data_IF_602635201429
#
_entry.id   IF_602635201429
#
_cell.length_a   1.000
_cell.length_b   1.000
_cell.length_c   1.000
_cell.angle_alpha   90.00
_cell.angle_beta   90.00
_cell.angle_gamma   90.00
#
_symmetry.space_group_name_H-M   'P 1'
#
loop_
_entity.id
_entity.type
_entity.pdbx_description
1 polymer ?
#
# COMPACT_ATOMS: atom_id res chain seq x y z
N UNK A 1 -14.56 -44.24 43.11
CA UNK A 1 -14.35 -44.30 41.78
C UNK A 1 -15.18 -43.87 41.05
N UNK A 2 -14.94 -42.54 39.82
CA UNK A 2 -13.72 -42.16 39.78
C UNK A 2 -14.11 -40.39 39.26
N UNK A 3 -13.02 -39.56 39.23
CA UNK A 3 -12.93 -38.30 38.46
C UNK A 3 -11.91 -38.41 37.67
N UNK A 4 -11.78 -37.57 36.48
CA UNK A 4 -12.00 -36.52 35.90
C UNK A 4 -12.46 -35.91 35.05
N UNK A 5 -13.01 -34.57 34.50
CA UNK A 5 -12.85 -33.65 33.67
C UNK A 5 -13.00 -33.88 31.86
N UNK A 6 -13.44 -32.98 31.29
CA UNK A 6 -13.04 -32.06 30.35
C UNK A 6 -14.28 -30.74 30.33
N UNK A 7 -14.28 -29.82 30.13
CA UNK A 7 -13.01 -28.77 30.22
C UNK A 7 -12.67 -28.34 28.72
N UNK A 8 -14.01 -27.28 28.09
CA UNK A 8 -13.25 -26.86 26.60
C UNK A 8 -13.10 -25.26 27.64
N UNK A 9 -12.22 -25.18 28.02
CA UNK A 9 -11.29 -23.74 27.81
C UNK A 9 -11.34 -23.56 26.45
N UNK A 10 -11.82 -21.94 26.31
CA UNK A 10 -11.26 -21.18 25.34
C UNK A 10 -9.64 -20.61 25.67
N UNK A 11 -8.92 -21.80 25.30
CA UNK A 11 -7.44 -21.41 25.48
C UNK A 11 -6.84 -20.49 24.31
N UNK A 12 -7.74 -19.61 24.98
CA UNK A 12 -6.29 -18.24 24.82
C UNK A 12 -4.54 -17.92 24.01
N UNK A 13 -5.33 -18.62 22.25
CA UNK A 13 -4.13 -18.34 21.31
C UNK A 13 -4.40 -16.63 20.95
N UNK A 14 -3.39 -16.14 21.58
CA UNK A 14 -3.30 -14.96 21.30
C UNK A 14 -3.07 -14.32 19.90
N UNK A 15 -4.35 -14.10 19.56
CA UNK A 15 -4.43 -13.83 17.84
C UNK A 15 -3.09 -13.04 17.33
N UNK A 16 -2.49 -13.52 16.33
CA UNK A 16 -1.93 -12.99 15.73
C UNK A 16 -1.37 -11.98 15.60
N UNK A 17 -0.26 -11.03 14.93
CA UNK A 17 -0.70 -9.46 15.19
C UNK A 17 -0.18 -8.91 14.00
N UNK A 18 -0.46 -8.43 12.96
CA UNK A 18 -0.31 -7.80 11.40
C UNK A 18 0.09 -6.58 11.37
N UNK A 19 1.41 -6.04 11.79
CA UNK A 19 1.57 -4.20 11.65
C UNK A 19 1.27 -4.23 10.02
N UNK A 20 0.94 -2.56 10.33
CA UNK A 20 0.10 -1.92 8.25
C UNK A 20 1.88 -0.69 8.38
N UNK A 21 2.37 -0.96 7.35
CA UNK A 21 3.48 -0.17 7.16
C UNK A 21 2.96 0.91 6.37
N UNK A 22 2.17 1.91 6.86
CA UNK A 22 1.68 2.98 6.10
C UNK A 22 1.07 4.21 6.59
N UNK A 23 1.62 5.27 6.30
CA UNK A 23 1.14 6.75 7.11
C UNK A 23 0.01 7.26 6.54
N UNK A 24 -0.69 6.94 4.83
CA UNK A 24 -1.83 6.62 4.33
C UNK A 24 -2.82 6.61 4.90
N UNK A 25 -3.67 7.39 5.58
CA UNK A 25 -5.04 7.14 6.33
C UNK A 25 -5.89 6.46 5.48
N UNK A 26 -5.64 6.86 3.88
CA UNK A 26 -6.80 5.96 2.99
C UNK A 26 -6.15 4.66 2.79
N UNK A 27 -5.08 4.31 2.53
CA UNK A 27 -4.65 2.94 2.54
C UNK A 27 -4.91 1.94 3.75
N UNK A 28 -4.69 3.04 5.13
CA UNK A 28 -4.66 2.08 6.04
C UNK A 28 -6.20 1.54 6.40
N UNK A 29 -7.60 2.26 6.11
CA UNK A 29 -8.85 2.30 6.36
C UNK A 29 -9.16 0.98 4.60
N UNK A 30 -8.55 1.03 4.16
CA UNK A 30 -8.73 -0.29 2.63
C UNK A 30 -8.41 -1.40 3.36
N UNK A 31 -7.37 -1.04 3.56
CA UNK A 31 -6.18 -2.60 4.01
C UNK A 31 -7.44 -2.94 5.49
N UNK A 32 -7.39 -1.92 6.01
CA UNK A 32 -8.26 -2.68 7.77
C UNK A 32 -9.65 -3.15 7.24
N UNK A 33 -10.40 -2.74 6.39
CA UNK A 33 -11.77 -3.33 5.38
C UNK A 33 -11.46 -4.77 4.77
N UNK A 34 -10.70 -4.76 4.14
CA UNK A 34 -10.13 -6.00 3.16
C UNK A 34 -9.49 -7.02 4.10
N UNK A 35 -8.73 -7.10 5.28
CA UNK A 35 -8.13 -7.89 6.41
C UNK A 35 -9.39 -7.87 7.51
N UNK A 36 -10.72 -7.76 7.62
CA UNK A 36 -11.40 -7.82 8.68
C UNK A 36 -11.91 -9.30 8.34
N UNK A 37 -12.23 -9.72 9.53
CA UNK A 37 -12.30 -11.12 9.74
C UNK A 37 -11.60 -12.25 9.40
N UNK A 38 -10.28 -11.72 9.30
CA UNK A 38 -8.95 -12.45 9.48
C UNK A 38 -8.26 -13.35 10.83
N UNK A 39 -7.69 -14.39 11.18
CA UNK A 39 -7.25 -14.75 12.23
C UNK A 39 -6.14 -14.11 13.14
N UNK A 40 -6.14 -12.58 12.99
CA UNK A 40 -5.24 -11.97 13.53
C UNK A 40 -5.69 -10.48 13.52
N UNK A 41 -5.15 -9.53 14.54
CA UNK A 41 -5.19 -8.55 14.86
C UNK A 41 -4.07 -7.62 13.91
N UNK A 42 -5.05 -6.60 13.45
CA UNK A 42 -4.73 -5.29 12.55
C UNK A 42 -3.88 -4.42 13.42
N UNK A 43 -3.04 -4.05 13.20
CA UNK A 43 -2.09 -2.71 14.05
C UNK A 43 -1.65 -1.96 13.43
N UNK A 44 -2.14 -0.28 13.92
CA UNK A 44 -1.78 0.56 12.95
C UNK A 44 -0.26 1.53 13.46
N UNK A 45 0.03 2.19 12.67
CA UNK A 45 1.98 2.73 13.33
C UNK A 45 1.12 3.98 14.27
N UNK A 46 -0.01 4.21 14.38
CA UNK A 46 -0.31 5.57 15.85
C UNK A 46 -1.06 4.30 16.93
N UNK A 47 -1.06 3.42 17.07
CA UNK A 47 -1.44 2.23 18.19
C UNK A 47 -0.14 2.23 19.01
N UNK A 48 0.92 1.95 17.54
CA UNK A 48 2.18 1.82 18.70
C UNK A 48 3.15 2.96 19.16
N UNK A 49 2.51 4.09 18.49
CA UNK A 49 3.88 5.40 18.68
C UNK A 49 4.81 4.94 18.13
N UNK A 50 4.65 4.30 16.82
CA UNK A 50 5.95 4.09 15.86
C UNK A 50 5.83 5.30 14.95
N UNK A 51 6.04 6.02 14.41
CA UNK A 51 6.86 7.18 13.29
C UNK A 51 7.55 6.33 12.19
N UNK A 52 7.06 5.96 11.08
CA UNK A 52 7.79 5.50 10.25
C UNK A 52 8.13 6.28 9.04
N UNK A 53 9.77 6.72 9.64
CA UNK A 53 10.86 7.45 8.70
C UNK A 53 11.42 6.75 8.08
N UNK A 54 10.92 6.58 6.59
CA UNK A 54 11.99 5.33 5.43
C UNK A 54 11.60 6.50 4.52
N UNK A 55 13.06 6.34 3.46
CA UNK A 55 13.26 7.23 2.36
C UNK A 55 12.85 6.30 1.12
N UNK A 56 12.17 6.42 0.14
CA UNK A 56 11.81 6.08 -0.91
C UNK A 56 12.90 6.21 -1.58
N UNK A 57 14.12 4.80 -2.17
CA UNK A 57 14.79 5.38 -3.13
C UNK A 57 14.80 4.65 -3.99
N UNK A 58 13.94 3.88 -4.29
CA UNK A 58 13.34 2.77 -5.72
C UNK A 58 12.69 3.58 -6.02
N UNK A 59 12.68 3.56 -7.87
CA UNK A 59 11.79 3.63 -8.65
C UNK A 59 10.70 2.58 -9.14
N UNK A 60 11.05 1.21 -8.94
CA UNK A 60 10.34 -0.07 -8.64
C UNK A 60 9.56 -0.16 -7.64
N UNK A 61 8.32 -0.49 -8.02
CA UNK A 61 7.29 -0.14 -6.63
C UNK A 61 7.34 -1.51 -5.93
N UNK A 62 7.82 -2.53 -6.31
CA UNK A 62 8.00 -4.07 -5.71
C UNK A 62 9.19 -3.70 -5.57
N UNK A 63 10.31 -3.37 -5.13
CA UNK A 63 11.49 -3.17 -4.23
C UNK A 63 10.63 -2.08 -3.16
N UNK A 64 10.07 -0.85 -3.58
CA UNK A 64 9.99 -0.19 -2.26
C UNK A 64 8.90 -0.76 -1.59
N UNK A 65 7.67 -1.63 -1.95
CA UNK A 65 6.90 -2.62 -0.87
C UNK A 65 7.56 -3.32 -0.22
N UNK A 66 8.75 -4.24 -0.78
CA UNK A 66 9.55 -4.81 0.17
C UNK A 66 10.33 -4.25 1.43
N UNK A 67 11.22 -3.14 1.03
CA UNK A 67 11.76 -2.22 1.66
C UNK A 67 10.81 -1.36 2.56
N UNK A 68 9.92 -1.26 2.45
CA UNK A 68 9.19 -0.51 3.62
C UNK A 68 8.31 -2.21 4.10
N UNK A 69 8.31 -2.95 4.15
CA UNK A 69 7.52 -3.85 5.17
C UNK A 69 8.53 -4.43 5.73
N UNK A 70 9.89 -4.64 5.59
CA UNK A 70 10.89 -5.05 5.70
C UNK A 70 11.81 -4.06 7.03
N UNK A 71 11.42 -2.81 6.87
CA UNK A 71 11.99 -1.33 7.50
C UNK A 71 10.87 -1.52 8.90
N UNK A 72 9.33 -1.99 8.68
CA UNK A 72 8.63 -2.10 9.34
C UNK A 72 8.48 -3.49 10.29
N UNK A 73 8.89 -4.27 10.02
CA UNK A 73 9.64 -5.60 10.63
C UNK A 73 10.44 -5.55 11.44
N UNK A 74 11.76 -4.61 11.02
CA UNK A 74 12.77 -4.37 11.82
C UNK A 74 12.99 -3.55 12.73
N UNK A 75 11.72 -2.17 12.69
CA UNK A 75 11.10 -1.36 13.69
C UNK A 75 10.22 -2.13 14.72
N UNK A 76 9.56 -3.07 14.68
CA UNK A 76 8.41 -3.35 15.41
C UNK A 76 8.36 -4.97 15.85
N UNK A 77 9.50 -5.49 15.19
CA UNK A 77 9.24 -6.94 15.67
C UNK A 77 8.26 -7.81 15.10
N UNK A 78 6.95 -7.44 14.33
CA UNK A 78 5.78 -7.67 14.26
C UNK A 78 5.67 -8.22 12.39
N UNK A 79 5.08 -9.27 12.18
CA UNK A 79 4.94 -9.56 10.96
C UNK A 79 4.31 -8.16 9.68
N UNK A 80 4.72 -7.55 8.90
CA UNK A 80 4.71 -6.39 8.44
C UNK A 80 4.36 -6.14 7.54
N UNK A 81 2.75 -5.88 7.00
CA UNK A 81 2.34 -5.34 5.54
C UNK A 81 2.62 -4.21 5.07
N UNK A 82 3.32 -3.90 3.91
CA UNK A 82 3.22 -2.83 3.21
C UNK A 82 2.44 -2.99 1.59
N UNK A 83 2.05 -1.64 1.49
CA UNK A 83 1.15 -1.64 0.07
C UNK A 83 1.80 -0.57 -0.62
N UNK A 84 1.97 -0.56 -2.02
CA UNK A 84 2.50 0.57 -2.60
C UNK A 84 1.31 0.58 -3.92
N UNK A 85 1.44 1.87 -4.58
CA UNK A 85 0.99 1.89 -5.53
C UNK A 85 1.63 3.08 -7.04
N UNK A 86 1.96 2.31 -8.03
CA UNK A 86 2.12 3.06 -9.22
C UNK A 86 1.21 3.79 -10.64
N UNK A 87 1.18 4.99 -10.55
CA UNK A 87 0.56 5.21 -11.99
C UNK A 87 1.59 5.28 -12.80
N UNK A 88 1.60 4.45 -14.10
CA UNK A 88 2.17 4.56 -15.16
C UNK A 88 1.44 4.81 -16.37
N UNK A 89 1.54 5.54 -17.09
CA UNK A 89 1.21 6.80 -18.68
C UNK A 89 2.10 5.76 -19.61
N UNK A 90 2.08 5.47 -20.54
CA UNK A 90 2.48 5.33 -21.66
C UNK A 90 3.08 6.81 -22.71
N UNK A 91 2.12 7.69 -22.87
CA UNK A 91 2.86 8.87 -23.26
C UNK A 91 4.07 9.87 -22.58
N UNK A 92 3.88 9.27 -21.58
CA UNK A 92 5.38 9.71 -20.49
C UNK A 92 5.77 9.21 -20.54
N UNK A 93 6.29 7.51 -20.79
CA UNK A 93 7.30 6.68 -20.31
C UNK A 93 7.64 6.45 -19.40
N UNK A 94 5.90 6.01 -18.87
CA UNK A 94 5.78 5.45 -17.23
C UNK A 94 6.25 6.11 -16.56
N UNK A 95 5.90 7.73 -16.53
CA UNK A 95 5.94 8.85 -15.33
C UNK A 95 4.24 8.83 -14.80
N UNK A 96 3.96 9.20 -13.71
CA UNK A 96 4.98 9.32 -12.59
C UNK A 96 4.91 8.37 -11.80
N UNK A 97 5.30 6.99 -12.11
CA UNK A 97 5.71 5.69 -11.86
C UNK A 97 5.37 5.34 -10.08
N UNK A 98 5.91 4.98 -9.66
CA UNK A 98 5.99 4.90 -8.08
C UNK A 98 5.72 5.98 -7.50
N UNK A 99 6.31 7.42 -8.51
CA UNK A 99 6.20 8.51 -7.10
C UNK A 99 5.19 9.54 -7.27
N UNK A 100 4.08 8.78 -8.00
CA UNK A 100 2.59 9.78 -8.05
C UNK A 100 2.01 10.18 -7.57
N UNK A 101 2.57 10.50 -6.12
CA UNK A 101 2.23 11.33 -4.82
C UNK A 101 3.07 12.66 -4.78
N UNK A 102 4.14 12.53 -4.98
CA UNK A 102 5.13 13.53 -4.69
C UNK A 102 6.17 14.02 -6.02
N UNK A 103 6.13 13.51 -7.78
CA UNK A 103 5.72 13.85 -8.57
C UNK A 103 5.96 15.16 -9.11
N UNK A 104 4.72 16.10 -8.51
CA UNK A 104 4.96 17.44 -8.64
C UNK A 104 5.26 18.13 -7.26
N UNK A 105 6.27 17.39 -6.77
CA UNK A 105 6.16 18.32 -5.26
C UNK A 105 5.41 17.05 -3.78
N UNK A 106 6.14 17.13 -2.91
CA UNK A 106 5.58 16.81 -1.25
C UNK A 106 4.27 17.38 -0.69
N UNK A 107 3.90 18.37 -1.04
CA UNK A 107 3.02 19.02 -0.43
C UNK A 107 1.63 19.97 -1.46
N UNK A 108 2.04 18.95 -2.78
CA UNK A 108 0.82 19.39 -4.08
C UNK A 108 -0.29 18.68 -3.26
N UNK A 109 -1.53 19.76 -3.14
CA UNK A 109 -2.99 19.11 -3.06
C UNK A 109 -2.70 18.07 -4.20
N UNK A 110 -3.67 17.19 -4.08
CA UNK A 110 -4.16 16.00 -5.02
C UNK A 110 -5.37 16.49 -6.27
N UNK A 111 -5.90 17.79 -6.31
CA UNK A 111 -6.42 18.76 -7.50
C UNK A 111 -5.71 18.96 -8.18
N UNK A 112 -4.09 19.35 -8.01
CA UNK A 112 -2.96 19.96 -8.19
C UNK A 112 -2.81 18.77 -9.06
N UNK A 113 -2.07 17.46 -8.48
CA UNK A 113 -1.67 16.68 -8.92
C UNK A 113 -2.33 15.98 -10.43
N UNK A 114 -3.85 15.61 -10.01
CA UNK A 114 -3.91 14.80 -11.39
C UNK A 114 -4.36 16.51 -12.45
N UNK A 115 -4.58 17.86 -12.05
CA UNK A 115 -4.13 18.27 -13.45
C UNK A 115 -2.58 19.03 -13.53
N UNK A 116 -2.07 18.78 -13.18
CA UNK A 116 -0.40 18.64 -13.27
C UNK A 116 -0.28 17.52 -14.82
N UNK A 117 -1.17 16.25 -14.02
CA UNK A 117 -0.88 15.23 -15.32
C UNK A 117 -1.48 15.42 -16.49
N UNK A 118 -2.59 16.00 -16.42
CA UNK A 118 -3.58 16.17 -17.45
C UNK A 118 -2.82 17.50 -18.89
N UNK A 119 -2.07 18.50 -17.99
CA UNK A 119 -1.54 19.33 -18.48
C UNK A 119 -0.46 19.26 -19.38
N UNK A 120 0.29 17.62 -18.75
CA UNK A 120 1.50 16.90 -19.34
C UNK A 120 0.91 16.15 -20.69
N UNK A 121 -0.32 15.80 -20.58
CA UNK A 121 -1.13 15.25 -21.33
C UNK A 121 -1.55 15.66 -22.66
N UNK A 122 -1.36 16.87 -22.76
CA UNK A 122 -2.04 17.61 -23.68
C UNK A 122 -1.55 17.97 -25.39
N UNK A 123 -2.32 17.41 -25.92
CA UNK A 123 -2.42 17.13 -27.35
C UNK A 123 -2.00 16.01 -27.55
N UNK A 124 -2.14 14.83 -26.41
CA UNK A 124 -2.37 13.49 -26.65
C UNK A 124 -3.68 13.12 -27.07
N UNK A 125 -3.93 12.45 -28.13
CA UNK A 125 -4.97 11.86 -28.34
C UNK A 125 -5.50 10.91 -27.19
N UNK A 126 -7.02 10.42 -27.28
CA UNK A 126 -7.16 9.36 -26.26
C UNK A 126 -6.30 8.45 -26.69
N UNK A 127 -6.66 7.60 -27.76
CA UNK A 127 -6.03 6.32 -27.98
C UNK A 127 -4.52 6.13 -27.30
N UNK A 128 -3.79 7.51 -27.50
CA UNK A 128 -2.39 7.60 -26.45
C UNK A 128 -2.46 7.81 -25.48
N UNK A 129 -3.35 7.52 -24.62
CA UNK A 129 -3.64 8.56 -23.23
C UNK A 129 -3.54 6.69 -22.42
N UNK A 130 -3.17 5.22 -22.81
CA UNK A 130 -2.98 4.38 -22.34
C UNK A 130 -2.70 4.80 -20.96
N UNK A 131 -2.50 3.89 -19.97
CA UNK A 131 -2.57 4.03 -18.54
C UNK A 131 -2.56 2.97 -17.65
N UNK A 132 -1.78 2.25 -16.63
CA UNK A 132 -1.72 1.35 -15.85
C UNK A 132 -1.50 1.66 -14.07
N UNK A 133 -2.81 1.58 -13.81
CA UNK A 133 -1.92 1.41 -12.02
C UNK A 133 -1.58 -0.10 -11.63
N UNK A 134 -0.41 0.11 -10.90
CA UNK A 134 0.48 -1.09 -10.30
C UNK A 134 -0.13 -1.08 -9.26
N UNK A 135 -0.03 -2.32 -8.15
CA UNK A 135 0.32 -2.01 -6.47
C UNK A 135 0.92 -3.46 -6.69
N UNK A 136 2.13 -3.29 -5.23
CA UNK A 136 2.92 -4.36 -4.79
C UNK A 136 2.44 -4.15 -3.37
N UNK A 137 2.02 -5.60 -3.21
CA UNK A 137 2.02 -5.71 -1.53
C UNK A 137 2.97 -6.38 -1.22
N UNK A 138 3.97 -6.16 0.07
CA UNK A 138 4.40 -7.15 0.48
C UNK A 138 4.37 -7.48 2.01
N UNK A 139 4.56 -8.33 2.82
CA UNK A 139 5.06 -9.37 4.05
C UNK A 139 5.82 -9.71 4.27
N UNK A 140 6.56 -8.90 5.41
CA UNK A 140 8.06 -9.20 5.80
C UNK A 140 7.45 -10.37 7.55
N UNK A 141 7.58 -11.31 6.97
CA UNK A 141 7.68 -12.62 8.45
C UNK A 141 8.74 -12.54 9.63
N UNK A 142 10.33 -11.95 8.72
CA UNK A 142 11.36 -12.15 9.04
C UNK A 142 11.90 -11.53 8.05
N UNK A 143 13.11 -11.54 8.66
CA UNK A 143 14.19 -10.49 7.99
C UNK A 143 15.00 -11.34 6.33
N UNK A 144 14.36 -12.48 6.27
CA UNK A 144 14.57 -13.87 5.40
C UNK A 144 13.54 -14.01 5.12
N UNK A 145 12.51 -13.54 4.89
CA UNK A 145 11.19 -14.61 4.65
C UNK A 145 9.90 -12.67 4.27
N UNK A 146 10.33 -12.75 3.06
CA UNK A 146 9.17 -12.02 2.66
C UNK A 146 8.38 -11.92 1.36
N UNK A 147 7.43 -11.95 1.93
CA UNK A 147 6.63 -12.27 0.39
C UNK A 147 5.63 -11.47 -0.35
N UNK A 148 5.96 -11.31 -1.79
CA UNK A 148 5.62 -9.85 -2.86
C UNK A 148 4.30 -10.47 -3.62
N UNK A 149 3.09 -10.01 -3.60
CA UNK A 149 2.27 -10.02 -4.80
C UNK A 149 2.21 -9.03 -5.37
N UNK A 150 1.55 -8.54 -6.51
CA UNK A 150 1.55 -7.38 -7.57
C UNK A 150 0.27 -7.80 -8.57
N UNK A 151 -0.05 -6.54 -8.73
CA UNK A 151 -1.49 -6.33 -9.22
C UNK A 151 -1.35 -5.31 -10.39
N UNK A 152 -2.10 -5.36 -11.53
CA UNK A 152 -2.26 -4.80 -12.43
C UNK A 152 -3.26 -4.10 -12.82
N UNK A 153 -3.98 -3.52 -12.91
CA UNK A 153 -5.25 -2.17 -13.84
C UNK A 153 -4.84 -1.49 -14.90
N UNK A 154 -4.91 -1.91 -15.73
CA UNK A 154 -4.79 -1.03 -17.07
C UNK A 154 -6.22 -0.49 -17.28
N UNK A 155 -5.98 0.70 -18.18
CA UNK A 155 -6.96 2.06 -18.77
C UNK A 155 -6.59 3.05 -20.19
N UNK A 156 -7.17 4.01 -19.21
CA UNK A 156 -7.00 5.64 -20.31
C UNK A 156 -6.71 6.55 -18.96
N UNK A 157 -5.81 7.04 -19.45
CA UNK A 157 -6.19 8.99 -18.94
C UNK A 157 -7.36 9.82 -19.12
N UNK A 158 -8.14 10.24 -18.39
CA UNK A 158 -9.48 11.14 -19.23
C UNK A 158 -8.84 12.35 -19.64
N UNK A 159 -9.31 13.12 -20.42
CA UNK A 159 -9.55 14.59 -20.90
C UNK A 159 -9.68 15.66 -19.90
N UNK A 160 -10.64 14.97 -19.15
CA UNK A 160 -11.36 16.11 -17.68
C UNK A 160 -11.83 15.13 -16.85
N UNK A 161 -11.61 15.51 -15.55
CA UNK A 161 -12.45 15.10 -14.48
C UNK A 161 -13.71 14.12 -14.54
N UNK A 162 -14.15 13.23 -13.99
CA UNK A 162 -15.60 12.93 -13.78
C UNK A 162 -15.44 12.07 -12.79
N UNK A 163 -16.68 12.09 -11.76
CA UNK A 163 -16.96 11.42 -10.13
C UNK A 163 -16.27 12.44 -9.48
N UNK A 164 -16.91 12.44 -8.35
CA UNK A 164 -16.45 12.55 -6.95
C UNK A 164 -16.12 11.40 -5.89
N UNK A 165 -15.52 10.16 -6.47
CA UNK A 165 -15.51 8.93 -5.60
C UNK A 165 -14.20 8.82 -5.47
N UNK A 166 -13.60 8.19 -4.86
CA UNK A 166 -12.44 7.80 -4.60
C UNK A 166 -11.28 9.19 -4.53
#
# INVERSE_FOLDING_TARGET
>A
MGVPKDGTQDEGRRKGRLFIATTNRGKLRELMMLLQGQPFCVVAPDELGIVLDYEETSDDIREVAFEKALYAYRKTGLPSLAEDTALEVDALGGLPGARAKTFFGEDIPDAERWRGLLRLLQGVPFEGRTARFRCAMAVAFSEHEVLIAEGVLDGFIATEPHGEGG
#
